data_IF_584246873014
#
_entry.id   IF_584246873014
#
_cell.length_a   1.000
_cell.length_b   1.000
_cell.length_c   1.000
_cell.angle_alpha   90.00
_cell.angle_beta   90.00
_cell.angle_gamma   90.00
#
_symmetry.space_group_name_H-M   'P 1'
#
loop_
_entity.id
_entity.type
_entity.pdbx_description
1 polymer ?
#
# COMPACT_ATOMS: atom_id res chain seq x y z
N UNK A 1 -17.67 30.42 7.93
CA UNK A 1 -17.51 29.10 7.41
C UNK A 1 -18.86 28.46 7.99
N UNK A 2 -19.95 27.87 7.25
CA UNK A 2 -21.12 26.96 7.93
C UNK A 2 -20.28 25.87 8.25
N UNK A 3 -20.46 25.65 10.01
CA UNK A 3 -20.17 24.42 10.36
C UNK A 3 -20.81 23.23 9.20
N UNK A 4 -20.41 22.62 8.68
CA UNK A 4 -20.58 21.17 7.94
C UNK A 4 -21.10 20.47 9.41
N UNK A 5 -22.81 20.21 9.18
CA UNK A 5 -22.97 19.17 10.10
C UNK A 5 -22.25 17.81 9.71
N UNK A 6 -22.16 17.36 11.21
CA UNK A 6 -21.28 15.92 11.10
C UNK A 6 -22.06 14.84 11.49
N UNK A 7 -23.39 15.15 10.99
CA UNK A 7 -24.24 13.96 9.90
C UNK A 7 -23.88 12.88 8.74
N UNK A 8 -23.71 11.79 8.97
CA UNK A 8 -23.85 10.66 7.61
C UNK A 8 -24.71 9.92 7.89
N UNK A 9 -25.63 9.50 7.07
CA UNK A 9 -26.78 8.80 6.91
C UNK A 9 -26.57 7.71 6.08
N UNK A 10 -27.29 6.77 6.41
CA UNK A 10 -27.67 5.24 5.10
C UNK A 10 -29.43 5.12 5.60
N UNK A 11 -29.85 6.51 4.98
CA UNK A 11 -31.72 6.29 4.74
C UNK A 11 -32.13 4.99 4.37
N UNK A 12 -31.74 4.22 3.29
CA UNK A 12 -32.00 2.44 3.36
C UNK A 12 -31.91 1.77 4.23
N UNK A 13 -30.97 1.96 5.23
CA UNK A 13 -30.77 0.83 6.52
C UNK A 13 -31.23 1.72 8.06
N UNK A 14 -31.47 2.75 7.51
CA UNK A 14 -32.32 3.31 8.94
C UNK A 14 -30.91 4.06 9.89
N UNK A 15 -29.64 3.77 9.24
CA UNK A 15 -28.03 4.43 10.18
C UNK A 15 -28.13 5.96 9.76
N UNK A 16 -27.71 5.96 11.34
CA UNK A 16 -27.38 7.93 11.19
C UNK A 16 -25.85 7.63 12.21
N UNK A 17 -25.11 8.23 11.87
CA UNK A 17 -23.77 9.00 12.36
C UNK A 17 -23.53 10.03 12.80
N UNK A 18 -22.83 10.44 13.76
CA UNK A 18 -22.42 11.85 14.36
C UNK A 18 -21.21 11.77 14.08
N UNK A 19 -20.23 12.44 12.86
CA UNK A 19 -19.16 12.53 12.61
C UNK A 19 -18.29 13.43 13.00
N UNK A 20 -17.16 13.42 14.09
CA UNK A 20 -16.38 14.77 14.08
C UNK A 20 -15.16 13.98 13.44
N UNK A 21 -14.79 15.37 12.51
CA UNK A 21 -13.28 15.31 11.45
C UNK A 21 -12.22 14.62 12.80
N UNK A 22 -12.11 15.66 13.85
CA UNK A 22 -11.22 16.10 14.82
C UNK A 22 -11.23 14.67 16.14
N UNK A 23 -10.35 13.64 15.81
CA UNK A 23 -10.12 12.87 16.35
C UNK A 23 -10.52 13.44 18.09
N UNK A 24 -9.25 13.85 18.12
CA UNK A 24 -8.53 14.39 19.43
C UNK A 24 -7.73 16.11 19.30
N UNK A 25 -7.49 16.72 20.72
CA UNK A 25 -6.69 17.44 20.26
C UNK A 25 -5.46 17.96 21.45
N UNK A 26 -4.25 17.52 21.24
CA UNK A 26 -3.48 17.98 22.08
C UNK A 26 -2.68 19.33 22.35
N UNK A 27 -2.59 20.38 23.01
CA UNK A 27 -1.81 21.42 23.12
C UNK A 27 -2.18 22.46 21.95
N UNK A 28 -3.49 22.55 22.02
CA UNK A 28 -4.36 23.17 20.32
C UNK A 28 -3.92 22.67 19.17
N UNK A 29 -3.27 21.80 18.76
CA UNK A 29 -2.84 21.04 17.42
C UNK A 29 -4.15 20.10 17.77
N UNK A 30 -4.93 19.80 16.42
CA UNK A 30 -6.23 19.10 16.20
C UNK A 30 -4.98 17.96 15.41
N UNK A 31 -5.99 16.45 16.13
CA UNK A 31 -5.33 15.66 15.32
C UNK A 31 -6.58 14.25 14.74
N UNK A 32 -6.49 14.43 13.42
CA UNK A 32 -8.20 13.77 12.71
C UNK A 32 -8.13 12.21 12.45
N UNK A 33 -9.23 12.26 12.24
CA UNK A 33 -9.34 10.87 12.10
C UNK A 33 -8.70 9.92 10.73
N UNK A 34 -8.53 11.10 9.68
CA UNK A 34 -7.66 10.41 8.50
C UNK A 34 -6.40 10.11 9.02
N UNK A 35 -6.15 11.06 10.23
CA UNK A 35 -4.20 11.07 10.18
C UNK A 35 -4.15 9.37 11.12
N UNK A 36 -5.06 9.16 11.58
CA UNK A 36 -5.37 8.18 12.88
C UNK A 36 -5.35 7.07 12.23
N UNK A 37 -6.54 6.62 10.92
CA UNK A 37 -6.80 5.50 10.03
C UNK A 37 -5.84 5.21 8.91
N UNK A 38 -4.68 6.01 9.29
CA UNK A 38 -3.57 6.09 8.49
C UNK A 38 -2.03 5.33 9.25
N UNK A 39 -2.37 6.09 10.09
CA UNK A 39 -1.29 5.42 10.90
C UNK A 39 -1.71 3.61 11.53
N UNK A 40 -2.79 3.73 11.86
CA UNK A 40 -3.45 2.10 12.46
C UNK A 40 -3.16 1.26 11.42
N UNK A 41 -3.26 1.61 10.19
CA UNK A 41 -3.48 0.88 8.55
C UNK A 41 -1.80 0.73 8.34
N UNK A 42 -0.92 1.42 8.66
CA UNK A 42 0.68 1.41 8.80
C UNK A 42 0.93 0.63 9.63
N UNK A 43 0.46 0.88 11.12
CA UNK A 43 1.08 -0.17 12.05
C UNK A 43 0.74 -1.33 11.83
N UNK A 44 -0.54 -2.28 11.36
CA UNK A 44 -1.19 -2.86 11.31
C UNK A 44 0.24 -3.93 9.90
N UNK A 45 0.27 -2.77 8.69
CA UNK A 45 0.93 -3.44 8.08
C UNK A 45 2.11 -3.15 8.50
N UNK A 46 2.15 -3.00 9.64
CA UNK A 46 4.07 -3.21 10.10
C UNK A 46 4.33 -4.59 10.74
N UNK A 47 2.78 -4.69 11.31
CA UNK A 47 2.71 -5.96 12.22
C UNK A 47 3.19 -6.82 11.36
N UNK A 48 2.42 -6.98 9.87
CA UNK A 48 1.78 -7.91 9.37
C UNK A 48 3.45 -8.36 8.80
N UNK A 49 4.01 -7.35 8.26
CA UNK A 49 5.54 -7.50 7.64
C UNK A 49 6.28 -8.08 8.58
N UNK A 50 6.48 -8.05 9.66
CA UNK A 50 7.36 -7.95 10.96
C UNK A 50 7.40 -9.56 10.74
N UNK A 51 6.09 -10.13 11.08
CA UNK A 51 5.44 -11.41 11.27
C UNK A 51 5.75 -12.27 10.14
N UNK A 52 5.42 -11.66 8.76
CA UNK A 52 5.70 -12.56 7.77
C UNK A 52 7.07 -12.26 7.29
N UNK A 53 8.06 -11.57 7.38
CA UNK A 53 9.39 -11.60 6.56
C UNK A 53 10.36 -12.58 6.34
N UNK A 54 10.80 -13.16 7.17
CA UNK A 54 11.35 -14.52 7.36
C UNK A 54 11.21 -15.23 5.95
N UNK A 55 9.70 -15.48 6.10
CA UNK A 55 8.54 -16.54 5.29
C UNK A 55 8.90 -15.88 3.13
N UNK A 56 9.87 -14.18 3.44
CA UNK A 56 9.80 -14.27 2.36
C UNK A 56 11.27 -14.23 1.92
N UNK A 57 12.14 -14.28 3.22
CA UNK A 57 13.72 -14.65 2.98
C UNK A 57 14.07 -13.33 2.98
N UNK A 58 13.42 -12.15 3.67
CA UNK A 58 13.66 -10.83 4.17
C UNK A 58 13.99 -10.61 5.69
N UNK A 59 15.35 -10.40 6.06
CA UNK A 59 16.00 -9.52 7.11
C UNK A 59 14.74 -8.79 7.95
N UNK A 60 14.60 -8.85 8.89
CA UNK A 60 13.45 -8.02 9.84
C UNK A 60 14.06 -6.45 10.08
N UNK A 61 15.22 -6.25 10.19
CA UNK A 61 16.27 -5.12 10.72
C UNK A 61 16.45 -4.19 8.96
N UNK A 62 16.79 -5.14 8.23
CA UNK A 62 16.87 -4.54 6.87
C UNK A 62 16.27 -4.45 6.26
N UNK A 63 14.47 -4.86 6.22
CA UNK A 63 13.04 -4.10 6.08
C UNK A 63 13.09 -2.95 6.51
N UNK A 64 13.17 -3.08 8.27
CA UNK A 64 12.75 -1.25 8.75
C UNK A 64 13.14 -0.39 7.64
N UNK A 65 14.86 -0.27 7.70
CA UNK A 65 15.01 0.86 7.31
C UNK A 65 14.89 0.60 5.26
N UNK A 66 14.94 -0.41 5.00
CA UNK A 66 14.13 -0.08 3.43
C UNK A 66 12.73 0.70 3.55
N UNK A 67 11.81 -0.48 4.59
CA UNK A 67 10.18 0.79 5.01
C UNK A 67 10.59 2.17 5.43
N UNK A 68 11.79 2.74 6.41
CA UNK A 68 11.94 4.16 6.71
C UNK A 68 12.31 5.24 5.47
N UNK A 69 13.32 4.85 4.84
CA UNK A 69 13.65 5.14 3.45
C UNK A 69 12.54 5.35 2.53
N UNK A 70 12.12 4.47 2.16
CA UNK A 70 11.13 4.52 1.26
C UNK A 70 9.78 5.26 1.39
N UNK A 71 8.86 5.35 3.01
CA UNK A 71 8.12 6.11 3.43
C UNK A 71 8.55 7.89 3.22
N UNK A 72 10.04 7.69 4.11
CA UNK A 72 10.30 9.56 3.63
C UNK A 72 10.86 10.03 2.59
N UNK A 73 11.51 9.29 1.47
CA UNK A 73 11.39 9.92 0.24
C UNK A 73 10.70 9.43 -0.65
N UNK A 74 9.33 8.91 0.07
CA UNK A 74 8.00 8.35 -0.51
C UNK A 74 7.55 10.04 -0.20
N UNK A 75 7.20 10.76 0.76
CA UNK A 75 6.70 11.78 1.07
C UNK A 75 7.43 12.88 0.28
N UNK A 76 8.65 13.05 0.60
CA UNK A 76 9.70 13.82 -0.26
C UNK A 76 9.30 14.15 -1.85
N UNK A 77 9.29 13.15 -2.51
CA UNK A 77 8.68 12.92 -4.07
C UNK A 77 7.62 13.36 -3.66
N UNK A 78 6.34 13.07 -2.92
CA UNK A 78 5.03 13.17 -3.69
C UNK A 78 4.84 14.83 -3.10
N UNK A 79 5.94 15.55 -2.67
CA UNK A 79 5.94 17.01 -2.15
C UNK A 79 6.36 17.40 -3.84
N UNK A 80 8.02 16.81 -3.71
CA UNK A 80 8.26 17.32 -4.88
C UNK A 80 7.17 17.43 -6.48
N UNK A 81 6.86 16.22 -6.83
CA UNK A 81 5.49 16.47 -7.71
C UNK A 81 4.84 17.33 -7.62
N UNK A 82 4.23 17.29 -6.43
CA UNK A 82 3.02 18.31 -6.37
C UNK A 82 3.58 19.66 -6.87
N UNK A 83 4.80 20.31 -6.29
CA UNK A 83 5.49 21.32 -6.93
C UNK A 83 5.42 21.38 -8.10
N UNK A 84 6.20 20.91 -8.74
CA UNK A 84 6.60 20.46 -10.19
C UNK A 84 5.61 20.79 -11.10
N UNK A 85 4.48 20.26 -10.71
CA UNK A 85 3.00 20.13 -11.39
C UNK A 85 1.91 20.91 -10.86
N UNK A 86 2.72 21.93 -10.21
CA UNK A 86 1.73 23.52 -9.70
C UNK A 86 1.26 24.20 -10.28
N UNK A 87 -0.03 24.51 -11.01
CA UNK A 87 -0.46 25.89 -12.03
C UNK A 87 -0.33 26.55 -11.58
N UNK A 88 0.50 26.95 -10.90
CA UNK A 88 0.85 28.23 -10.02
C UNK A 88 2.57 28.48 -9.35
N UNK A 89 2.85 29.72 -9.57
CA UNK A 89 3.93 29.79 -9.04
C UNK A 89 3.94 29.96 -6.86
N UNK A 90 4.77 29.47 -6.97
CA UNK A 90 5.75 29.83 -5.12
C UNK A 90 6.27 31.09 -5.22
N UNK A 91 6.30 31.77 -4.37
CA UNK A 91 7.05 32.79 -3.90
C UNK A 91 7.86 32.89 -2.98
N UNK A 92 8.13 31.49 -2.01
CA UNK A 92 9.41 31.04 -1.10
C UNK A 92 9.72 29.55 -1.48
N UNK A 93 11.10 28.74 -1.06
CA UNK A 93 11.29 28.11 -1.25
C UNK A 93 10.13 27.48 0.54
N UNK A 94 10.19 27.93 1.38
CA UNK A 94 9.42 27.50 2.19
C UNK A 94 7.80 27.19 2.47
N UNK A 95 7.58 27.66 1.27
CA UNK A 95 6.01 27.10 0.83
C UNK A 95 6.30 26.15 0.18
N UNK A 96 7.78 26.10 -0.74
CA UNK A 96 7.72 24.55 -1.45
C UNK A 96 7.99 23.56 -0.76
N UNK A 97 8.06 23.71 0.72
CA UNK A 97 8.21 22.66 1.72
C UNK A 97 7.27 22.59 2.71
N UNK A 98 6.19 23.54 2.63
CA UNK A 98 5.38 23.41 3.66
C UNK A 98 4.06 22.23 3.14
N UNK A 99 4.63 20.81 4.06
CA UNK A 99 3.70 19.77 3.53
C UNK A 99 2.51 20.06 4.88
N UNK A 100 2.22 20.70 5.70
CA UNK A 100 1.31 21.27 6.94
C UNK A 100 0.01 21.61 5.90
N UNK A 101 0.50 22.50 5.15
CA UNK A 101 -0.87 23.03 4.29
C UNK A 101 -1.31 22.00 3.12
N UNK A 102 -0.76 21.01 3.05
CA UNK A 102 -1.66 20.30 2.10
C UNK A 102 -0.53 19.92 0.75
N UNK A 103 -0.80 19.64 -0.25
CA UNK A 103 -0.61 19.39 -1.29
C UNK A 103 0.93 18.48 -1.46
N UNK A 104 0.63 17.09 -1.48
CA UNK A 104 0.90 16.27 -1.57
C UNK A 104 0.07 15.07 -2.82
N UNK A 105 1.09 14.94 -3.68
CA UNK A 105 0.58 13.85 -5.28
C UNK A 105 0.84 12.71 -4.98
N UNK A 106 0.15 12.01 -4.92
CA UNK A 106 -0.06 10.77 -4.79
C UNK A 106 0.96 9.87 -5.57
N UNK A 107 0.87 10.03 -6.86
CA UNK A 107 1.59 10.01 -7.97
C UNK A 107 3.46 9.53 -7.62
N UNK A 108 3.53 10.68 -7.14
CA UNK A 108 4.94 11.25 -6.69
C UNK A 108 5.21 10.36 -5.87
N UNK A 109 4.40 10.26 -4.44
CA UNK A 109 5.00 9.22 -3.39
C UNK A 109 4.80 7.57 -3.67
N UNK A 110 4.00 7.14 -4.95
CA UNK A 110 4.49 6.09 -4.93
C UNK A 110 5.09 5.63 -6.11
N UNK A 111 5.76 6.47 -7.10
CA UNK A 111 7.08 6.69 -8.02
C UNK A 111 8.17 6.49 -6.79
N UNK A 112 8.18 7.51 -6.12
CA UNK A 112 9.86 7.68 -4.93
C UNK A 112 9.85 6.70 -3.74
N UNK A 113 8.27 5.75 -3.55
CA UNK A 113 8.52 4.98 -2.65
C UNK A 113 9.17 4.11 -3.05
N UNK A 114 8.66 3.39 -4.67
CA UNK A 114 8.94 2.06 -5.27
C UNK A 114 10.44 2.04 -5.76
N UNK A 115 10.95 3.34 -6.27
CA UNK A 115 12.45 3.96 -6.42
C UNK A 115 13.42 3.95 -5.44
N UNK A 116 12.97 4.73 -4.55
CA UNK A 116 13.95 5.00 -3.17
C UNK A 116 13.99 3.43 -2.48
N UNK A 117 12.38 2.92 -2.06
CA UNK A 117 12.93 1.85 -1.14
C UNK A 117 13.10 0.56 -2.27
N UNK A 118 12.85 0.55 -3.12
CA UNK A 118 14.04 -0.69 -4.86
C UNK A 118 15.51 -0.23 -4.11
N UNK A 119 16.21 0.83 -4.16
CA UNK A 119 17.41 1.61 -3.97
C UNK A 119 17.84 1.26 -2.43
N UNK A 120 16.92 1.75 -1.52
CA UNK A 120 17.44 1.09 -0.32
C UNK A 120 17.62 -0.39 -0.57
N UNK A 121 16.63 -1.59 -0.45
CA UNK A 121 16.50 -2.87 -1.01
C UNK A 121 18.36 -2.99 -1.62
N UNK A 122 18.78 -2.62 -2.51
CA UNK A 122 20.18 -2.73 -2.81
C UNK A 122 21.05 -2.40 -1.95
N UNK A 123 20.68 -1.02 -1.62
CA UNK A 123 21.86 -0.72 -0.16
C UNK A 123 21.99 -1.88 0.92
N UNK A 124 20.84 -2.04 1.05
CA UNK A 124 20.93 -2.80 2.35
C UNK A 124 20.74 -4.51 1.76
N UNK A 125 20.89 -4.55 0.90
CA UNK A 125 21.13 -6.09 0.56
C UNK A 125 19.92 -7.14 0.87
N UNK A 126 18.63 -6.18 0.99
CA UNK A 126 17.60 -6.81 1.03
C UNK A 126 17.42 -7.55 -0.26
N UNK A 127 16.70 -8.31 -0.56
CA UNK A 127 15.76 -8.94 -1.87
C UNK A 127 14.79 -8.00 -2.21
N UNK A 128 14.82 -7.74 -3.48
CA UNK A 128 14.19 -6.36 -4.03
C UNK A 128 12.70 -6.78 -3.95
N UNK A 129 12.38 -8.35 -4.83
CA UNK A 129 10.78 -8.89 -5.35
C UNK A 129 10.29 -9.39 -3.65
N UNK A 130 10.86 -10.07 -3.28
CA UNK A 130 10.45 -10.53 -1.93
C UNK A 130 9.58 -9.34 -0.82
N UNK A 131 10.71 -8.21 -0.94
CA UNK A 131 10.03 -7.25 -0.01
C UNK A 131 9.19 -6.29 -0.72
N UNK A 132 9.19 -6.19 -2.11
CA UNK A 132 7.84 -5.96 -3.16
C UNK A 132 6.38 -6.44 -2.45
N UNK A 133 6.83 -8.04 -2.92
CA UNK A 133 5.44 -9.11 -2.31
C UNK A 133 5.13 -8.74 -0.72
N UNK A 134 6.12 -8.19 0.06
CA UNK A 134 5.39 -8.19 1.63
C UNK A 134 5.00 -6.62 1.23
N UNK A 135 5.48 -5.85 0.69
CA UNK A 135 4.95 -4.49 0.69
C UNK A 135 3.75 -4.78 0.16
N UNK A 136 3.12 -4.79 -1.19
CA UNK A 136 1.70 -5.17 -1.50
C UNK A 136 0.65 -5.61 -0.48
N UNK A 137 1.04 -6.70 0.22
CA UNK A 137 -0.35 -7.11 1.13
C UNK A 137 -0.37 -5.97 2.51
N UNK A 138 1.01 -5.03 2.63
CA UNK A 138 1.36 -4.11 3.38
C UNK A 138 -0.01 -3.13 2.83
N UNK A 139 0.10 -2.58 1.47
CA UNK A 139 -0.23 -1.72 0.98
C UNK A 139 -2.37 -2.47 0.93
N UNK A 140 -2.57 -3.58 0.83
CA UNK A 140 -3.83 -4.15 0.83
C UNK A 140 -4.57 -3.40 2.00
N UNK A 141 -3.65 -3.82 3.67
CA UNK A 141 -3.87 -3.21 5.00
C UNK A 141 -3.96 -1.58 5.13
N UNK A 142 -3.23 -1.14 4.28
CA UNK A 142 -3.11 0.84 4.74
C UNK A 142 -4.23 0.89 3.60
N UNK A 143 -4.38 0.56 2.47
CA UNK A 143 -5.09 1.14 1.44
C UNK A 143 -6.80 0.94 1.64
N UNK A 144 -7.04 -0.38 3.07
CA UNK A 144 -8.77 -1.09 3.26
C UNK A 144 -8.68 0.18 4.17
N UNK A 145 -7.84 0.73 5.32
CA UNK A 145 -7.82 1.38 7.12
C UNK A 145 -7.90 2.81 6.31
N UNK A 146 -7.07 3.19 5.29
CA UNK A 146 -7.22 4.61 4.98
C UNK A 146 -8.38 5.31 4.46
N UNK A 147 -8.95 3.93 3.60
CA UNK A 147 -10.39 4.35 3.45
C UNK A 147 -11.70 4.90 4.09
N UNK A 148 -11.60 4.30 5.58
CA UNK A 148 -12.29 5.14 6.60
C UNK A 148 -11.74 6.38 7.10
N UNK A 149 -10.82 7.21 6.35
CA UNK A 149 -10.45 8.48 6.43
C UNK A 149 -11.35 9.17 5.89
N UNK A 150 -11.45 8.66 4.51
CA UNK A 150 -11.96 9.45 3.62
C UNK A 150 -13.83 9.19 4.28
N UNK A 151 -14.48 8.28 5.15
CA UNK A 151 -15.61 8.31 5.59
C UNK A 151 -15.87 9.36 6.35
N UNK A 152 -14.64 9.54 7.58
CA UNK A 152 -14.70 10.83 8.48
C UNK A 152 -14.57 12.07 7.68
N UNK A 153 -13.48 12.41 6.71
CA UNK A 153 -13.55 13.93 6.29
C UNK A 153 -15.18 13.66 4.84
N UNK A 154 -16.11 13.24 4.99
CA UNK A 154 -17.39 12.84 3.97
C UNK A 154 -16.85 13.05 2.69
N UNK A 155 -15.60 12.74 1.86
CA UNK A 155 -15.40 12.80 0.31
C UNK A 155 -15.51 11.50 -0.46
N UNK A 156 -14.78 11.42 -0.95
CA UNK A 156 -14.30 10.48 -1.99
C UNK A 156 -15.47 9.46 -2.31
N UNK A 157 -16.80 9.33 -2.47
CA UNK A 157 -17.87 8.95 -2.29
C UNK A 157 -18.26 9.42 -4.19
N UNK A 158 -19.52 8.25 -4.49
CA UNK A 158 -19.83 7.62 -5.99
C UNK A 158 -20.59 8.53 -6.42
N UNK A 159 -21.05 8.59 -7.80
CA UNK A 159 -22.33 9.35 -8.22
C UNK A 159 -24.30 8.56 -6.96
N UNK A 160 -25.05 9.35 -7.64
CA UNK A 160 -26.25 9.30 -6.84
C UNK A 160 -26.59 7.66 -7.23
N UNK A 161 -27.18 6.82 -6.07
CA UNK A 161 -27.83 5.77 -5.96
C UNK A 161 -29.24 5.61 -5.32
N UNK A 162 -29.90 4.18 -5.77
CA UNK A 162 -31.30 3.61 -5.21
C UNK A 162 -30.77 2.79 -4.16
N UNK A 163 -29.46 2.11 -4.11
CA UNK A 163 -29.06 1.30 -3.46
C UNK A 163 -29.23 1.29 -1.82
N UNK A 164 -29.93 0.29 -1.22
CA UNK A 164 -30.14 0.33 0.26
C UNK A 164 -29.39 1.23 1.29
N UNK A 165 -27.78 1.19 0.90
CA UNK A 165 -26.48 1.34 1.74
C UNK A 165 -25.61 2.66 0.97
N UNK A 166 -26.87 3.62 0.20
CA UNK A 166 -26.64 4.46 -0.35
C UNK A 166 -26.02 5.56 0.76
N UNK A 167 -24.93 6.55 0.98
CA UNK A 167 -24.95 7.53 1.99
C UNK A 167 -24.98 8.62 1.56
N UNK A 168 -25.82 9.42 2.30
CA UNK A 168 -26.14 11.05 2.30
C UNK A 168 -25.40 11.88 3.57
N UNK A 169 -24.87 13.15 3.04
CA UNK A 169 -24.01 13.34 4.61
C UNK A 169 -23.64 14.90 3.93
N UNK A 170 -24.27 16.12 4.82
CA UNK A 170 -24.09 17.24 4.42
C UNK A 170 -22.40 18.17 3.75
N UNK A 171 -21.69 16.80 4.05
CA UNK A 171 -20.42 16.77 2.94
C UNK A 171 -20.25 16.73 1.53
N UNK A 172 -20.95 15.58 1.41
CA UNK A 172 -21.34 15.17 0.10
C UNK A 172 -22.22 16.28 -0.93
N UNK A 173 -23.20 16.55 -0.29
CA UNK A 173 -24.12 17.56 -0.23
C UNK A 173 -23.33 18.83 -0.85
N UNK A 174 -22.59 19.81 -0.22
CA UNK A 174 -21.95 21.10 -0.27
C UNK A 174 -21.15 20.93 -1.29
N UNK A 175 -20.29 19.15 -1.61
CA UNK A 175 -19.79 19.66 -2.26
C UNK A 175 -20.41 19.00 -3.91
N UNK A 176 -21.55 18.58 -3.69
CA UNK A 176 -22.15 18.11 -5.46
C UNK A 176 -22.44 19.82 -5.59
N UNK A 177 -23.50 20.64 -4.74
CA UNK A 177 -23.78 21.18 -4.70
C UNK A 177 -22.81 22.61 -5.46
N UNK A 178 -21.54 22.99 -5.27
CA UNK A 178 -20.24 23.38 -5.40
C UNK A 178 -19.73 22.98 -6.64
N UNK A 179 -19.99 21.53 -7.51
CA UNK A 179 -19.27 20.69 -8.40
C UNK A 179 -19.66 21.77 -9.90
N UNK A 180 -18.76 21.16 -10.69
CA UNK A 180 -19.19 21.86 -12.15
C UNK A 180 -19.98 20.04 -13.00
N UNK A 181 -19.54 19.21 -12.33
CA UNK A 181 -20.19 17.89 -12.48
C UNK A 181 -21.45 17.70 -12.06
N UNK A 182 -22.21 17.93 -13.25
CA UNK A 182 -23.59 17.89 -13.74
C UNK A 182 -24.56 16.62 -13.72
N UNK A 183 -23.53 16.09 -14.63
CA UNK A 183 -23.75 14.68 -15.02
C UNK A 183 -22.56 13.85 -15.61
N UNK A 184 -23.12 12.31 -14.98
CA UNK A 184 -21.94 11.49 -15.03
C UNK A 184 -22.56 10.04 -15.58
N UNK A 185 -22.01 9.56 -16.36
CA UNK A 185 -22.68 8.19 -16.52
C UNK A 185 -23.77 8.22 -17.60
N UNK A 186 -24.14 9.36 -17.97
CA UNK A 186 -25.60 9.45 -18.70
C UNK A 186 -26.40 10.12 -17.47
N UNK A 187 -26.28 10.06 -16.23
CA UNK A 187 -27.01 10.36 -14.97
C UNK A 187 -26.56 11.68 -14.44
N UNK A 188 -27.79 12.13 -14.24
CA UNK A 188 -28.05 13.54 -13.42
C UNK A 188 -27.47 14.03 -12.25
N UNK A 189 -26.40 13.90 -11.84
CA UNK A 189 -26.05 14.11 -10.00
C UNK A 189 -26.92 15.32 -9.30
N UNK A 190 -27.90 14.65 -8.49
CA UNK A 190 -28.44 15.53 -7.33
C UNK A 190 -27.83 15.43 -6.33
N UNK A 191 -27.99 17.14 -5.56
CA UNK A 191 -26.79 16.70 -4.36
C UNK A 191 -27.97 16.53 -3.19
N UNK A 192 -29.03 15.71 -2.94
CA UNK A 192 -29.99 15.76 -2.26
C UNK A 192 -30.51 14.50 -2.22
N UNK A 193 -29.78 13.43 -3.29
CA UNK A 193 -29.55 11.82 -3.45
C UNK A 193 -28.50 11.26 -2.95
N UNK A 194 -28.59 9.93 -2.07
CA UNK A 194 -27.86 9.18 -1.03
C UNK A 194 -26.96 8.98 -2.51
N UNK A 195 -25.91 8.87 -2.38
CA UNK A 195 -24.27 8.31 -3.42
C UNK A 195 -23.98 7.27 -2.65
N UNK A 196 -23.08 6.41 -3.80
CA UNK A 196 -22.03 5.28 -3.87
C UNK A 196 -21.30 5.59 -2.44
N UNK A 197 -21.23 4.83 -1.24
CA UNK A 197 -20.34 5.04 -0.47
C UNK A 197 -18.77 4.28 -0.88
N UNK A 198 -18.55 4.85 -1.58
CA UNK A 198 -16.93 4.07 -2.51
C UNK A 198 -15.80 3.71 -1.30
N UNK A 199 -15.70 4.73 -0.76
CA UNK A 199 -14.75 4.48 0.46
C UNK A 199 -15.05 3.25 0.90
N UNK A 200 -16.66 2.35 1.59
CA UNK A 200 -16.89 1.73 1.66
C UNK A 200 -16.17 0.17 1.00
N UNK A 201 -16.85 0.11 -0.46
CA UNK A 201 -16.29 -0.48 -1.75
C UNK A 201 -14.87 -0.68 -1.90
N UNK A 202 -13.99 -0.18 -1.44
CA UNK A 202 -12.68 -0.14 -1.92
C UNK A 202 -11.84 -0.89 -0.67
N UNK A 203 -12.58 0.18 0.86
CA UNK A 203 -12.11 -0.75 1.60
C UNK A 203 -12.67 -2.98 1.88
N UNK A 204 -13.41 -2.94 1.69
CA UNK A 204 -13.97 -4.39 1.18
C UNK A 204 -13.31 -5.02 0.07
N UNK A 205 -12.85 -4.23 -1.18
CA UNK A 205 -12.28 -4.68 -1.99
C UNK A 205 -10.98 -5.23 -1.60
N UNK A 206 -9.89 -4.24 -0.87
CA UNK A 206 -9.03 -4.51 -0.12
C UNK A 206 -8.97 -5.77 0.84
N UNK A 207 -9.60 -5.76 1.65
CA UNK A 207 -9.82 -6.85 2.77
C UNK A 207 -9.69 -8.07 1.67
N UNK A 208 -10.64 -8.27 1.10
CA UNK A 208 -10.82 -9.41 0.53
C UNK A 208 -9.58 -9.78 -0.49
N UNK A 209 -9.00 -9.18 -1.26
CA UNK A 209 -7.56 -9.15 -1.87
C UNK A 209 -6.76 -9.41 -0.88
N UNK A 210 -6.66 -9.03 0.43
CA UNK A 210 -5.49 -9.30 1.30
C UNK A 210 -5.84 -10.74 2.14
N UNK A 211 -6.92 -11.29 1.87
CA UNK A 211 -7.55 -12.65 2.44
C UNK A 211 -7.25 -13.38 1.37
N UNK A 212 -7.21 -13.37 0.32
CA UNK A 212 -7.11 -13.73 -1.12
C UNK A 212 -5.38 -14.25 -1.03
N UNK A 213 -4.71 -13.28 -0.87
CA UNK A 213 -3.62 -13.38 -1.49
C UNK A 213 -2.86 -13.80 -0.10
N UNK A 214 -3.62 -13.36 1.16
CA UNK A 214 -2.82 -14.28 2.09
C UNK A 214 -2.51 -15.59 2.34
N UNK A 215 -3.81 -16.21 1.85
CA UNK A 215 -4.40 -17.78 2.04
C UNK A 215 -3.14 -18.21 0.74
N UNK A 216 -3.21 -17.12 -0.39
CA UNK A 216 -1.67 -17.46 -1.79
C UNK A 216 -0.66 -17.88 -1.05
N UNK A 217 -0.18 -17.08 -0.31
CA UNK A 217 1.12 -17.09 0.05
C UNK A 217 2.15 -18.17 0.28
N UNK A 218 1.28 -19.32 0.69
CA UNK A 218 2.40 -20.92 0.72
C UNK A 218 2.53 -21.01 -0.82
N UNK A 219 1.48 -20.81 -2.05
CA UNK A 219 1.63 -21.37 -2.99
C UNK A 219 2.38 -20.45 -4.31
N UNK A 220 2.87 -19.40 -3.72
CA UNK A 220 2.98 -18.30 -4.63
C UNK A 220 4.67 -19.24 -5.44
N UNK A 221 4.66 -18.32 -6.47
CA UNK A 221 5.62 -19.87 -7.66
C UNK A 221 6.75 -18.66 -7.93
N UNK A 222 6.62 -17.87 -7.75
CA UNK A 222 8.27 -17.08 -7.89
C UNK A 222 8.13 -15.66 -7.08
N UNK A 223 9.53 -14.94 -7.14
CA UNK A 223 9.86 -13.70 -6.12
C UNK A 223 8.98 -12.17 -7.06
N UNK A 224 8.10 -11.79 -6.66
CA UNK A 224 7.06 -11.00 -7.30
C UNK A 224 5.79 -10.81 -7.95
N UNK A 225 5.32 -12.65 -7.40
CA UNK A 225 4.54 -13.21 -7.44
C UNK A 225 3.36 -12.48 -7.05
N UNK A 226 3.21 -12.36 -5.43
CA UNK A 226 2.40 -11.19 -4.55
C UNK A 226 2.03 -9.72 -5.38
N UNK A 227 3.09 -9.08 -5.74
CA UNK A 227 2.95 -7.97 -6.24
C UNK A 227 2.52 -8.29 -7.60
N UNK A 228 2.79 -8.61 -8.95
CA UNK A 228 1.89 -8.88 -9.30
C UNK A 228 0.27 -9.57 -9.57
N UNK A 229 -0.23 -9.70 -8.85
CA UNK A 229 -1.48 -10.63 -8.50
C UNK A 229 -2.11 -9.21 -7.21
N UNK A 230 -1.35 -8.54 -6.40
CA UNK A 230 -1.87 -6.89 -5.90
C UNK A 230 -2.18 -5.89 -6.95
N UNK A 231 -0.95 -5.87 -8.37
CA UNK A 231 -1.59 -5.05 -8.92
C UNK A 231 -2.86 -5.27 -10.06
N UNK A 232 -3.02 -6.48 -9.92
CA UNK A 232 -3.97 -7.07 -11.21
C UNK A 232 -5.20 -6.94 -10.31
N UNK A 233 -5.43 -7.41 -8.93
CA UNK A 233 -6.56 -7.37 -7.91
C UNK A 233 -6.85 -5.71 -7.78
N UNK A 234 -5.60 -4.92 -7.32
CA UNK A 234 -5.95 -3.51 -6.97
C UNK A 234 -6.38 -3.02 -8.43
N UNK A 235 -5.77 -2.85 -9.21
CA UNK A 235 -6.31 -2.41 -10.71
C UNK A 235 -7.31 -2.45 -10.97
N UNK A 236 -8.07 -3.64 -10.80
CA UNK A 236 -9.31 -4.51 -11.53
C UNK A 236 -10.58 -3.70 -10.42
N UNK A 237 -10.13 -3.66 -8.94
CA UNK A 237 -11.16 -2.90 -8.33
C UNK A 237 -11.07 -1.14 -8.46
N UNK A 238 -10.11 -0.86 -8.54
CA UNK A 238 -9.64 0.68 -9.24
C UNK A 238 -10.54 0.97 -10.66
N UNK A 239 -10.59 -0.09 -11.31
CA UNK A 239 -10.96 0.29 -12.91
C UNK A 239 -12.66 0.58 -12.53
N UNK A 240 -13.33 -0.35 -11.55
CA UNK A 240 -14.62 -0.11 -11.62
C UNK A 240 -15.43 1.00 -10.41
N UNK A 241 -14.46 0.77 -9.63
CA UNK A 241 -15.10 1.94 -8.44
C UNK A 241 -14.62 3.04 -9.11
N UNK A 242 -13.66 3.46 -9.38
CA UNK A 242 -13.49 4.49 -10.37
C UNK A 242 -14.18 5.48 -10.96
N UNK A 243 -15.42 4.80 -11.99
CA UNK A 243 -16.20 4.59 -13.11
C UNK A 243 -17.07 5.20 -11.75
N UNK A 244 -17.53 4.89 -10.46
CA UNK A 244 -18.57 5.78 -10.09
C UNK A 244 -18.34 6.61 -9.17
N UNK A 245 -17.29 7.17 -9.42
CA UNK A 245 -16.79 8.71 -8.41
C UNK A 245 -16.84 9.94 -9.33
N UNK A 246 -17.19 10.99 -8.33
CA UNK A 246 -17.79 12.18 -9.21
C UNK A 246 -16.17 13.42 -9.28
N UNK A 247 -15.38 12.62 -8.46
CA UNK A 247 -14.14 13.76 -8.35
C UNK A 247 -12.96 13.33 -9.40
N UNK A 248 -13.00 12.38 -10.22
CA UNK A 248 -11.88 11.49 -11.13
C UNK A 248 -11.28 12.66 -11.74
N UNK A 249 -9.86 12.91 -12.25
CA UNK A 249 -9.53 13.96 -13.22
C UNK A 249 -10.28 12.90 -14.82
N UNK A 250 -10.50 13.64 -15.41
CA UNK A 250 -10.83 13.32 -16.86
C UNK A 250 -9.74 13.02 -17.97
N UNK A 251 -9.28 12.06 -18.04
CA UNK A 251 -8.40 11.93 -19.75
C UNK A 251 -8.90 12.66 -21.21
N UNK A 252 -10.25 11.59 -21.37
CA UNK A 252 -10.78 11.72 -22.49
C UNK A 252 -12.27 11.90 -22.24
N UNK A 253 -12.90 13.60 -22.07
CA UNK A 253 -14.06 13.58 -21.74
C UNK A 253 -15.55 13.52 -22.78
N UNK A 254 -14.72 13.04 -23.93
CA UNK A 254 -16.03 12.75 -24.61
C UNK A 254 -16.31 11.15 -24.81
N UNK A 255 -15.22 10.16 -23.99
CA UNK A 255 -15.75 8.41 -24.09
C UNK A 255 -15.94 8.40 -22.29
N UNK A 256 -15.27 9.75 -21.35
CA UNK A 256 -15.67 9.13 -20.07
C UNK A 256 -14.80 8.83 -19.53
N UNK A 257 -13.54 8.89 -20.05
CA UNK A 257 -12.52 8.07 -20.07
C UNK A 257 -11.73 8.78 -18.82
N UNK A 258 -11.09 8.18 -17.82
CA UNK A 258 -10.42 8.70 -16.39
C UNK A 258 -8.91 8.42 -16.31
N UNK A 259 -8.12 9.20 -16.07
CA UNK A 259 -6.54 8.59 -15.72
C UNK A 259 -6.41 7.83 -15.08
N UNK A 260 -7.16 8.01 -13.60
CA UNK A 260 -6.86 6.58 -12.79
C UNK A 260 -7.43 5.25 -13.50
N UNK A 261 -9.04 4.86 -14.73
CA UNK A 261 -9.19 3.82 -15.33
C UNK A 261 -8.00 3.42 -16.63
N UNK A 262 -7.88 4.33 -16.77
CA UNK A 262 -6.26 4.07 -17.93
C UNK A 262 -5.55 3.17 -17.22
N UNK A 263 -4.75 3.85 -16.18
CA UNK A 263 -3.39 3.43 -15.23
C UNK A 263 -3.80 2.33 -14.96
N UNK A 264 -5.12 1.76 -14.43
CA UNK A 264 -6.09 0.56 -13.67
C UNK A 264 -5.98 -0.92 -14.78
N UNK A 265 -6.55 -0.51 -15.67
CA UNK A 265 -6.39 -1.35 -17.04
C UNK A 265 -5.28 -1.56 -17.49
N UNK A 266 -4.08 -1.07 -18.15
CA UNK A 266 -2.99 -0.86 -18.09
C UNK A 266 -2.09 -2.07 -17.24
N UNK A 267 -2.47 -1.73 -15.59
CA UNK A 267 -1.54 -2.90 -14.98
C UNK A 267 -2.60 -3.62 -14.59
N UNK A 268 -3.63 -4.38 -14.67
CA UNK A 268 -4.59 -5.66 -14.78
C UNK A 268 -3.98 -6.00 -16.53
N UNK A 269 -3.67 -5.46 -17.39
CA UNK A 269 -3.61 -6.45 -18.82
C UNK A 269 -1.95 -6.59 -18.40
N UNK A 270 -1.08 -5.86 -18.61
CA UNK A 270 0.66 -6.10 -18.10
C UNK A 270 0.79 -6.75 -16.96
N UNK A 271 -0.01 -6.71 -15.53
CA UNK A 271 -0.24 -7.83 -14.64
C UNK A 271 -0.31 -9.10 -15.42
N UNK A 272 -1.52 -9.53 -15.89
CA UNK A 272 -1.79 -10.76 -16.43
C UNK A 272 -1.19 -11.44 -17.12
N UNK A 273 -0.48 -10.37 -17.98
CA UNK A 273 0.49 -11.03 -19.36
C UNK A 273 1.88 -11.41 -18.42
N UNK A 274 2.28 -10.24 -17.29
CA UNK A 274 3.23 -11.22 -16.66
C UNK A 274 3.33 -11.97 -15.96
N UNK A 275 2.10 -12.51 -15.49
CA UNK A 275 1.87 -13.90 -14.26
C UNK A 275 1.72 -15.00 -15.30
N UNK A 276 1.18 -14.97 -16.24
CA UNK A 276 1.25 -16.17 -17.38
C UNK A 276 2.17 -16.13 -17.87
N UNK A 277 3.40 -15.30 -18.42
CA UNK A 277 4.90 -15.53 -18.60
C UNK A 277 5.41 -16.21 -17.81
N UNK A 278 5.40 -15.73 -16.48
CA UNK A 278 6.78 -15.95 -15.40
C UNK A 278 5.91 -17.52 -14.09
N UNK A 279 4.65 -17.56 -14.57
CA UNK A 279 3.88 -18.54 -14.09
C UNK A 279 4.28 -19.83 -14.69
N UNK A 280 4.22 -19.89 -16.31
CA UNK A 280 4.75 -20.86 -17.48
C UNK A 280 6.58 -20.80 -17.58
N UNK A 281 6.82 -19.92 -16.71
CA UNK A 281 8.76 -19.75 -16.95
C UNK A 281 9.04 -20.58 -15.91
N UNK A 282 8.54 -20.71 -14.50
CA UNK A 282 8.60 -21.84 -13.33
C UNK A 282 7.72 -22.57 -13.36
N UNK A 283 7.04 -23.20 -14.47
CA UNK A 283 5.96 -24.40 -13.94
C UNK A 283 7.08 -25.66 -13.73
N UNK A 284 6.31 -26.47 -12.64
CA UNK A 284 7.14 -27.78 -12.38
C UNK A 284 8.31 -27.25 -11.53
N UNK A 285 8.86 -26.13 -10.76
CA UNK A 285 9.84 -25.98 -10.02
C UNK A 285 9.14 -24.94 -8.79
N UNK A 286 9.61 -25.75 -7.60
CA UNK A 286 9.31 -25.19 -5.91
C UNK A 286 10.15 -23.84 -5.96
N UNK A 287 8.92 -22.89 -5.68
CA UNK A 287 10.21 -21.64 -5.00
C UNK A 287 10.74 -21.72 -4.04
N UNK A 288 11.78 -22.01 -3.99
CA UNK A 288 12.94 -21.99 -2.37
C UNK A 288 12.90 -19.95 -2.37
N UNK A 289 12.60 -20.31 -1.07
CA UNK A 289 12.91 -19.02 -0.10
C UNK A 289 14.55 -18.73 0.31
N UNK A 290 15.53 -17.97 0.47
CA UNK A 290 16.45 -18.24 1.04
C UNK A 290 16.11 -18.12 2.33
N UNK A 291 17.18 -18.34 3.30
CA UNK A 291 16.71 -18.11 4.70
C UNK A 291 17.68 -16.54 4.88
N UNK A 292 16.62 -15.64 6.15
CA UNK A 292 17.11 -14.65 6.03
C UNK A 292 18.26 -14.53 7.26
N UNK A 293 18.97 -13.94 7.01
CA UNK A 293 20.36 -13.24 7.89
C UNK A 293 20.44 -11.88 8.34
N UNK A 294 20.57 -11.73 9.61
CA UNK A 294 20.69 -10.67 10.42
C UNK A 294 22.08 -10.07 9.73
N UNK A 295 21.48 -8.55 9.84
CA UNK A 295 22.60 -7.56 9.28
C UNK A 295 24.39 -7.98 9.54
N UNK A 296 24.14 -8.05 10.86
CA UNK A 296 25.38 -8.80 11.88
C UNK A 296 26.36 -10.01 11.38
N UNK A 297 25.46 -11.15 10.56
CA UNK A 297 25.59 -12.03 10.04
C UNK A 297 26.42 -12.18 9.11
N UNK A 298 25.97 -11.02 7.84
CA UNK A 298 25.63 -10.91 6.59
C UNK A 298 26.91 -10.12 6.74
N UNK A 299 27.70 -9.20 7.75
CA UNK A 299 28.80 -8.46 7.42
C UNK A 299 29.82 -9.09 8.08
N UNK A 300 29.84 -10.06 8.97
CA UNK A 300 30.67 -11.03 9.70
C UNK A 300 31.01 -11.95 8.38
N UNK A 301 30.26 -12.26 7.25
CA UNK A 301 30.43 -13.56 6.30
C UNK A 301 31.15 -12.92 5.65
N UNK A 302 31.80 -11.51 5.41
CA UNK A 302 32.64 -10.76 4.51
C UNK A 302 34.17 -10.56 5.11
N UNK A 303 33.94 -10.82 6.08
CA UNK A 303 35.44 -11.03 7.16
C UNK A 303 36.27 -12.66 7.06
N UNK A 304 34.88 -13.18 6.92
CA UNK A 304 35.69 -14.91 6.83
C UNK A 304 36.39 -14.70 5.49
N UNK A 305 37.62 -15.11 5.36
CA UNK A 305 38.26 -15.68 4.24
C UNK A 305 37.52 -17.24 3.76
N UNK A 306 36.90 -16.87 2.46
CA UNK A 306 36.14 -17.74 1.89
C UNK A 306 34.22 -18.33 2.43
N UNK A 307 33.67 -18.84 1.43
CA UNK A 307 32.43 -18.94 1.49
C UNK A 307 32.73 -20.16 2.71
N UNK A 308 31.59 -19.86 3.83
CA UNK A 308 31.35 -20.77 4.32
C UNK A 308 30.29 -21.93 4.03
N UNK A 309 30.67 -22.98 3.36
CA UNK A 309 30.13 -24.48 2.68
C UNK A 309 29.25 -24.49 3.74
N UNK A 310 28.53 -23.57 3.34
CA UNK A 310 27.02 -24.19 4.55
C UNK A 310 26.62 -25.41 3.05
N UNK A 311 26.51 -26.24 3.08
CA UNK A 311 26.27 -27.48 1.77
C UNK A 311 24.56 -27.11 1.86
N UNK A 312 24.85 -26.73 0.20
CA UNK A 312 23.00 -26.87 -0.64
C UNK A 312 21.96 -26.63 0.25
N UNK A 313 21.60 -27.78 0.84
CA UNK A 313 20.31 -28.12 1.34
C UNK A 313 19.69 -27.59 2.43
N UNK A 314 20.89 -26.62 3.21
CA UNK A 314 20.59 -25.97 4.24
C UNK A 314 20.09 -24.80 4.60
N UNK A 315 20.47 -23.54 3.28
CA UNK A 315 20.19 -22.84 3.63
C UNK A 315 19.00 -21.97 2.98
N UNK A 316 17.73 -22.81 2.26
CA UNK A 316 17.00 -22.38 1.15
C UNK A 316 15.84 -23.29 2.13
N UNK A 317 14.44 -22.92 2.01
CA UNK A 317 13.14 -23.68 2.25
C UNK A 317 12.20 -23.38 1.04
N UNK A 318 11.12 -24.32 0.99
CA UNK A 318 10.32 -24.42 0.13
C UNK A 318 9.21 -23.08 0.56
N UNK A 319 8.89 -22.15 -0.51
CA UNK A 319 7.67 -21.64 0.29
C UNK A 319 6.38 -22.23 0.92
N UNK A 320 6.42 -22.95 0.28
CA UNK A 320 4.82 -23.93 1.20
C UNK A 320 5.33 -24.13 2.49
N UNK A 321 6.40 -24.22 2.86
CA UNK A 321 7.16 -24.33 4.30
C UNK A 321 6.45 -23.55 5.72
N UNK A 322 6.56 -24.42 6.84
CA UNK A 322 5.35 -23.16 7.87
C UNK A 322 6.26 -22.41 7.98
N UNK A 323 5.78 -21.72 8.54
CA UNK A 323 6.35 -19.99 9.19
C UNK A 323 7.30 -20.83 10.59
N UNK A 324 7.05 -22.00 11.53
CA UNK A 324 7.70 -22.25 12.58
C UNK A 324 8.89 -22.85 12.06
N UNK A 325 9.12 -23.58 10.76
CA UNK A 325 9.83 -24.24 10.36
C UNK A 325 11.25 -23.08 9.61
N UNK A 326 10.51 -22.13 9.07
CA UNK A 326 11.08 -20.51 8.48
C UNK A 326 12.34 -20.21 9.65
N UNK A 327 11.63 -20.07 11.07
CA UNK A 327 12.01 -19.44 12.23
C UNK A 327 13.14 -20.24 12.68
N UNK A 328 12.80 -21.65 12.74
CA UNK A 328 13.91 -22.29 13.80
C UNK A 328 15.27 -22.64 12.86
N UNK A 329 14.80 -22.97 11.27
CA UNK A 329 16.00 -22.76 10.28
C UNK A 329 16.86 -21.77 10.43
N UNK A 330 15.91 -20.26 10.19
CA UNK A 330 16.76 -19.44 10.32
C UNK A 330 17.91 -19.35 11.54
N UNK A 331 17.23 -19.15 12.87
CA UNK A 331 17.92 -19.43 13.80
C UNK A 331 19.05 -20.26 14.31
N UNK A 332 18.78 -21.20 13.76
CA UNK A 332 19.93 -22.15 13.91
C UNK A 332 20.92 -22.01 12.44
N UNK A 333 20.52 -21.16 11.48
CA UNK A 333 21.27 -21.05 10.56
C UNK A 333 22.12 -19.84 11.22
N UNK A 334 21.68 -18.87 11.93
CA UNK A 334 22.57 -17.38 12.32
C UNK A 334 23.50 -17.77 13.36
N UNK A 335 22.93 -19.35 14.22
CA UNK A 335 23.50 -19.07 15.43
C UNK A 335 24.89 -19.97 14.93
N UNK A 336 24.77 -21.00 14.01
CA UNK A 336 25.94 -21.82 13.03
C UNK A 336 26.88 -20.69 12.54
N UNK A 337 26.83 -20.17 11.76
CA UNK A 337 27.05 -18.55 11.30
C UNK A 337 28.44 -17.65 12.88
N UNK A 338 27.43 -17.59 13.67
CA UNK A 338 28.07 -16.88 14.78
C UNK A 338 29.20 -17.95 15.59
N UNK A 339 28.55 -19.08 15.70
CA UNK A 339 29.76 -19.73 16.50
C UNK A 339 31.05 -20.15 15.62
N UNK A 340 31.10 -20.11 13.91
CA UNK A 340 32.23 -19.81 13.44
C UNK A 340 33.11 -18.94 13.30
N UNK A 341 32.23 -17.45 13.59
CA UNK A 341 32.94 -16.13 13.76
C UNK A 341 34.25 -16.29 14.84
N UNK A 342 33.46 -17.12 16.16
CA UNK A 342 33.98 -17.07 17.20
C UNK A 342 34.90 -17.85 17.29
N UNK A 343 35.23 -19.30 16.63
CA UNK A 343 36.01 -20.08 16.34
C UNK A 343 36.88 -19.93 15.39
N UNK A 344 36.85 -18.50 14.53
CA UNK A 344 38.01 -17.99 13.67
C UNK A 344 38.55 -16.63 14.43
N UNK A 345 37.64 -16.01 15.55
CA UNK A 345 38.36 -15.15 16.07
C UNK A 345 39.45 -15.78 17.15
N UNK A 346 39.22 -16.96 18.03
CA UNK A 346 40.24 -17.41 18.77
C UNK A 346 41.25 -18.22 18.31
N UNK A 347 41.31 -18.33 17.19
CA UNK A 347 42.63 -18.93 16.25
C UNK A 347 43.26 -18.06 15.56
N UNK A 348 43.23 -16.77 15.71
CA UNK A 348 44.16 -15.55 15.52
C UNK A 348 44.35 -14.60 16.35
#
# INVERSE_FOLDING_TARGET
MTQLTNLVQFPGLGLSFHLNRVAFSIGGVHIYWYGVCIAVGLCLALVFAFRHSIEFGVDPDGMVDVILIGVVLGIVSARAYYVAMAPFKYQSIWEMIAIRDGGLAIYGGIIGGFLFGGLACKWRKVPVLPMFDLTAMGFLIGQGCGRWGNFFNQEAFGCNTTLPWGMYSEGTRSYLMGSTVTVQNGVTIDPNLPVHPTFLYESIWCLVGFILLFRYIKKRKFNGDITLRYLIWYGAGRFWIEALRTDSLMLVPSIGLRVSQLLAGIAVVAGVAAEIYFTRKFKGKPLMVPLAMTAENKAAMKKLDGPIAFAGADTELPASASRKEFVEKTERYNAKVKQKLEEQQKNH
#
